data_IF_910994892359
#
_entry.id   IF_910994892359
#
_cell.length_a   1.000
_cell.length_b   1.000
_cell.length_c   1.000
_cell.angle_alpha   90.00
_cell.angle_beta   90.00
_cell.angle_gamma   90.00
#
_symmetry.space_group_name_H-M   'P 1'
#
loop_
_entity.id
_entity.type
_entity.pdbx_description
1 polymer ?
#
# COMPACT_ATOMS: atom_id res chain seq x y z
N UNK A 1 1.20 4.90 -5.04
CA UNK A 1 0.14 3.63 -5.55
C UNK A 1 0.16 4.59 -7.17
N UNK A 2 0.04 3.85 -8.14
CA UNK A 2 0.05 4.68 -9.30
C UNK A 2 -1.71 4.06 -10.09
N UNK A 3 -2.32 5.15 -9.96
CA UNK A 3 -4.03 4.83 -10.05
C UNK A 3 -4.52 4.24 -9.51
N UNK A 4 -4.50 5.34 -8.01
CA UNK A 4 -5.75 4.44 -6.88
C UNK A 4 -7.17 4.57 -7.27
N UNK A 5 -7.58 5.52 -7.51
CA UNK A 5 -8.74 5.23 -8.11
C UNK A 5 -9.04 4.06 -9.25
N UNK A 6 -8.53 3.93 -10.33
CA UNK A 6 -8.91 3.08 -10.84
C UNK A 6 -8.86 1.66 -10.46
N UNK A 7 -8.14 1.00 -9.46
CA UNK A 7 -7.45 -0.11 -8.65
C UNK A 7 -8.71 -0.11 -7.59
N UNK A 8 -9.69 0.93 -7.05
CA UNK A 8 -10.20 1.18 -6.32
C UNK A 8 -11.57 0.52 -7.02
N UNK A 9 -11.99 1.37 -8.33
CA UNK A 9 -13.05 0.48 -8.67
C UNK A 9 -12.47 -0.97 -9.57
N UNK A 10 -11.84 -1.15 -10.27
CA UNK A 10 -11.73 -2.59 -9.97
C UNK A 10 -11.67 -3.34 -8.96
N UNK A 11 -11.28 -3.10 -7.76
CA UNK A 11 -11.34 -3.90 -6.35
C UNK A 11 -13.10 -3.94 -5.84
N UNK A 12 -13.58 -3.04 -6.17
CA UNK A 12 -15.32 -2.70 -5.69
C UNK A 12 -16.32 -3.77 -7.12
N UNK A 13 -15.95 -3.60 -8.06
CA UNK A 13 -16.24 -4.88 -9.07
C UNK A 13 -15.96 -6.30 -8.79
N UNK A 14 -14.39 -6.53 -8.65
CA UNK A 14 -14.37 -8.26 -7.95
C UNK A 14 -15.01 -8.56 -6.19
N UNK A 15 -15.39 -7.53 -5.21
CA UNK A 15 -15.91 -7.79 -4.10
C UNK A 15 -17.68 -7.85 -4.85
N UNK A 16 -18.53 -7.25 -5.37
CA UNK A 16 -18.93 -7.56 -5.91
C UNK A 16 -20.26 -6.55 -5.55
N UNK A 17 -19.48 -5.67 -5.46
CA UNK A 17 -20.03 -4.09 -4.88
C UNK A 17 -19.44 -2.86 -5.91
N UNK A 18 -19.88 -2.67 -7.30
CA UNK A 18 -19.12 -1.76 -8.18
C UNK A 18 -19.73 -0.57 -7.78
N UNK A 19 -19.40 0.92 -8.06
CA UNK A 19 -19.65 2.21 -8.09
C UNK A 19 -20.88 2.03 -9.38
N UNK A 20 -21.98 2.68 -8.72
CA UNK A 20 -22.71 3.65 -9.73
C UNK A 20 -23.06 4.80 -10.46
N UNK A 21 -22.63 4.93 -11.88
CA UNK A 21 -22.60 5.76 -12.46
C UNK A 21 -22.84 7.48 -11.10
N UNK A 22 -23.81 6.93 -10.44
CA UNK A 22 -24.34 8.81 -9.42
C UNK A 22 -22.98 8.70 -8.45
N UNK A 23 -22.79 7.36 -7.89
CA UNK A 23 -20.94 7.89 -6.73
C UNK A 23 -20.20 8.22 -7.85
N UNK A 24 -19.66 7.63 -8.89
CA UNK A 24 -18.55 7.68 -9.69
C UNK A 24 -18.67 9.20 -9.96
N UNK A 25 -19.75 10.03 -10.70
CA UNK A 25 -20.07 11.61 -11.23
C UNK A 25 -20.31 12.35 -9.60
N UNK A 26 -20.43 12.03 -8.45
CA UNK A 26 -20.68 12.47 -6.82
C UNK A 26 -18.79 12.21 -6.55
N UNK A 27 -17.70 11.59 -7.14
CA UNK A 27 -16.47 11.41 -6.87
C UNK A 27 -16.45 10.86 -5.76
N UNK A 28 -17.52 9.91 -5.47
CA UNK A 28 -17.17 8.95 -4.25
C UNK A 28 -16.06 8.18 -4.06
N UNK A 29 -15.62 7.86 -5.52
CA UNK A 29 -14.15 7.00 -5.90
C UNK A 29 -13.00 8.14 -5.27
N UNK A 30 -12.98 9.34 -5.48
CA UNK A 30 -11.90 10.03 -5.01
C UNK A 30 -11.80 10.37 -3.14
N UNK A 31 -13.32 10.28 -2.40
CA UNK A 31 -13.10 10.54 -1.34
C UNK A 31 -12.61 9.01 -0.84
N UNK A 32 -13.01 8.08 -1.11
CA UNK A 32 -12.45 6.88 -0.62
C UNK A 32 -10.88 6.91 -0.63
N UNK A 33 -10.61 7.02 -1.47
CA UNK A 33 -9.16 7.29 -1.99
C UNK A 33 -8.60 8.07 -1.12
N UNK A 34 -8.71 9.05 -0.71
CA UNK A 34 -8.17 10.54 0.00
C UNK A 34 -8.54 10.35 1.34
N UNK A 35 -9.55 9.34 1.73
CA UNK A 35 -10.18 8.77 3.25
C UNK A 35 -9.17 7.71 3.59
N UNK A 36 -8.61 6.99 2.53
CA UNK A 36 -7.62 5.92 2.57
C UNK A 36 -6.37 6.10 2.80
N UNK A 37 -5.91 7.06 2.00
CA UNK A 37 -4.45 7.58 1.80
C UNK A 37 -3.61 7.71 2.97
N UNK A 38 -2.26 7.56 2.81
CA UNK A 38 -1.46 7.23 3.60
C UNK A 38 -1.48 8.66 4.69
N UNK A 39 -1.53 9.71 3.97
CA UNK A 39 -1.05 10.88 4.69
C UNK A 39 -2.53 10.61 5.55
N UNK A 40 -3.82 10.76 5.31
CA UNK A 40 -4.57 10.89 6.03
C UNK A 40 -4.41 10.03 7.27
N UNK A 41 -4.42 8.31 6.35
CA UNK A 41 -4.64 7.40 7.78
C UNK A 41 -3.10 7.45 9.00
N UNK A 42 -1.94 7.75 8.34
CA UNK A 42 -0.76 8.10 9.44
C UNK A 42 -1.44 9.41 9.87
N UNK A 43 -2.24 10.00 9.97
CA UNK A 43 -2.44 11.77 10.79
C UNK A 43 -3.59 11.51 11.59
N UNK A 44 -4.29 10.04 11.84
CA UNK A 44 -5.00 9.91 12.53
C UNK A 44 -4.83 9.53 13.77
N UNK A 45 -5.55 10.30 15.40
CA UNK A 45 -4.38 10.20 16.45
C UNK A 45 -4.53 8.73 16.73
N UNK A 46 -5.78 7.50 16.44
CA UNK A 46 -5.57 6.04 16.55
C UNK A 46 -4.43 5.36 16.16
N UNK A 47 -3.63 6.27 14.96
CA UNK A 47 -2.82 5.60 14.03
C UNK A 47 -1.16 5.99 14.84
N UNK A 48 -1.31 7.47 15.55
CA UNK A 48 -0.09 8.04 16.04
C UNK A 48 0.10 7.60 17.00
N UNK A 49 -0.57 7.54 18.36
CA UNK A 49 -0.54 7.36 19.33
C UNK A 49 -1.44 5.61 19.74
N UNK A 50 -0.69 4.96 20.52
CA UNK A 50 -1.54 3.51 21.63
C UNK A 50 -0.22 2.28 21.11
N UNK A 51 -0.29 1.44 21.41
CA UNK A 51 0.32 0.23 21.34
C UNK A 51 -0.74 -0.74 20.66
N UNK A 52 0.02 -1.33 19.96
CA UNK A 52 -0.50 -2.91 19.24
C UNK A 52 -0.19 -3.77 20.04
N UNK A 53 -0.58 -4.55 20.80
CA UNK A 53 0.14 -6.02 21.83
C UNK A 53 -0.25 -6.83 21.09
N UNK A 54 0.74 -8.04 20.26
CA UNK A 54 0.39 -9.09 19.93
C UNK A 54 1.53 -10.11 20.42
N UNK A 55 1.07 -11.42 20.99
CA UNK A 55 2.08 -12.52 21.52
C UNK A 55 3.35 -11.54 22.10
N UNK A 56 2.84 -10.70 23.30
CA UNK A 56 3.86 -10.59 24.02
C UNK A 56 4.61 -9.15 23.37
N UNK A 57 4.32 -9.01 22.18
CA UNK A 57 5.35 -7.66 21.89
C UNK A 57 4.34 -6.62 21.80
N UNK A 58 4.53 -5.48 21.68
CA UNK A 58 4.45 -3.94 22.17
C UNK A 58 5.14 -3.33 20.88
N UNK A 59 4.18 -3.07 20.04
CA UNK A 59 4.13 -2.14 18.92
C UNK A 59 3.25 -0.79 18.68
N UNK A 60 4.37 0.30 18.62
CA UNK A 60 3.64 1.47 18.59
C UNK A 60 2.47 1.53 17.33
N UNK A 61 1.37 2.02 17.09
CA UNK A 61 0.71 2.54 16.09
C UNK A 61 1.36 2.69 15.09
N UNK A 62 2.07 4.11 15.63
CA UNK A 62 2.78 5.00 14.41
C UNK A 62 4.10 4.25 13.90
N UNK A 63 4.50 3.09 14.50
CA UNK A 63 5.42 2.27 13.16
C UNK A 63 4.74 1.62 11.81
N UNK A 64 3.27 1.43 12.34
CA UNK A 64 2.39 0.99 10.80
C UNK A 64 2.65 2.04 9.50
N UNK A 65 3.08 3.30 10.00
CA UNK A 65 2.63 4.34 8.67
C UNK A 65 4.02 5.09 9.03
N UNK A 66 5.01 4.89 8.53
CA UNK A 66 6.74 4.87 8.30
C UNK A 66 6.91 5.96 7.32
N UNK A 67 7.41 5.68 5.95
CA UNK A 67 7.34 6.77 4.85
C UNK A 67 6.11 6.15 3.86
N UNK A 68 5.51 5.39 3.25
CA UNK A 68 4.50 5.46 2.45
C UNK A 68 4.91 5.53 0.76
N UNK A 69 6.28 5.50 0.63
CA UNK A 69 6.96 5.79 -0.62
C UNK A 69 7.59 4.36 -1.30
N UNK A 70 7.59 4.53 -2.89
CA UNK A 70 8.28 3.37 -3.45
C UNK A 70 9.75 3.66 -3.65
N UNK A 71 10.55 2.94 -3.35
CA UNK A 71 11.96 3.17 -3.38
C UNK A 71 12.96 3.69 -2.50
N UNK A 72 12.02 3.66 -1.44
CA UNK A 72 12.86 3.91 0.39
C UNK A 72 14.30 2.70 0.22
N UNK A 73 13.98 1.73 0.12
CA UNK A 73 15.25 0.59 0.00
C UNK A 73 16.93 0.87 -0.36
N UNK A 74 16.76 2.25 -1.47
CA UNK A 74 17.97 2.87 -1.57
C UNK A 74 18.49 3.67 -0.84
N UNK A 75 17.77 3.65 0.53
CA UNK A 75 18.28 4.19 1.85
C UNK A 75 18.60 3.18 2.98
N UNK A 76 18.81 1.84 2.23
CA UNK A 76 19.05 0.81 3.23
C UNK A 76 20.02 -0.10 2.96
N UNK A 77 19.83 -0.34 1.05
CA UNK A 77 20.69 -1.54 0.64
C UNK A 77 21.88 -0.57 -0.11
N UNK A 78 23.15 -1.34 -0.33
CA UNK A 78 24.08 -1.25 -1.07
C UNK A 78 23.55 -1.71 -2.77
N UNK A 79 23.92 -1.08 -3.37
CA UNK A 79 23.90 -1.49 -5.15
C UNK A 79 23.79 -2.83 -5.23
N UNK A 80 25.18 -3.40 -4.70
CA UNK A 80 25.55 -5.11 -4.75
C UNK A 80 24.00 -5.62 -4.10
N UNK A 81 23.88 -5.14 -2.97
CA UNK A 81 22.84 -6.37 -2.08
C UNK A 81 21.69 -5.72 -3.62
N UNK A 82 20.84 -4.87 -3.78
CA UNK A 82 20.08 -4.88 -4.32
C UNK A 82 19.68 -5.49 -6.18
N UNK A 83 21.07 -5.68 -6.78
CA UNK A 83 21.44 -6.45 -8.05
C UNK A 83 21.38 -7.87 -7.58
N UNK A 84 21.55 -8.50 -6.24
CA UNK A 84 21.83 -9.67 -5.93
C UNK A 84 20.11 -10.06 -5.87
N UNK A 85 19.22 -9.33 -5.02
CA UNK A 85 17.83 -9.16 -5.18
C UNK A 85 17.14 -9.55 -5.98
N UNK A 86 17.50 -8.66 -7.06
CA UNK A 86 16.86 -8.15 -8.68
C UNK A 86 17.13 -9.66 -9.31
N UNK A 87 18.47 -10.67 -9.17
CA UNK A 87 18.88 -11.93 -9.70
C UNK A 87 17.97 -12.89 -9.08
N UNK A 88 17.58 -13.04 -7.93
CA UNK A 88 16.71 -14.12 -7.28
C UNK A 88 15.59 -13.67 -7.61
N UNK A 89 15.09 -12.83 -7.39
CA UNK A 89 13.51 -12.57 -7.44
C UNK A 89 12.97 -13.02 -9.12
N UNK A 90 14.07 -12.89 -9.96
CA UNK A 90 13.98 -12.64 -11.75
C UNK A 90 14.04 -14.74 -11.90
N UNK A 91 14.96 -15.22 -11.24
CA UNK A 91 15.11 -16.10 -11.37
C UNK A 91 14.00 -17.32 -10.58
N UNK A 92 13.39 -16.82 -9.33
CA UNK A 92 12.34 -17.77 -8.74
C UNK A 92 10.64 -16.95 -9.45
N UNK A 93 10.31 -15.82 -10.16
CA UNK A 93 9.51 -15.44 -11.17
C UNK A 93 9.77 -15.58 -12.51
N UNK A 94 10.58 -16.66 -13.21
CA UNK A 94 10.85 -17.10 -14.29
C UNK A 94 9.64 -18.30 -15.01
N UNK A 95 8.90 -18.05 -15.58
CA UNK A 95 7.45 -18.43 -16.34
C UNK A 95 6.78 -18.24 -15.46
N UNK A 96 6.52 -17.93 -14.35
CA UNK A 96 5.08 -17.42 -13.23
C UNK A 96 3.77 -16.23 -14.40
N UNK A 97 4.83 -15.46 -14.92
CA UNK A 97 4.05 -14.05 -15.94
C UNK A 97 4.44 -12.50 -15.31
N UNK A 98 4.76 -12.82 -13.98
CA UNK A 98 5.42 -11.67 -13.57
C UNK A 98 6.63 -10.79 -13.73
N UNK A 99 6.92 -9.75 -13.44
CA UNK A 99 7.97 -8.98 -14.35
C UNK A 99 8.31 -8.02 -12.81
N UNK A 100 9.82 -7.93 -12.88
CA UNK A 100 10.36 -7.01 -12.36
C UNK A 100 10.62 -5.68 -12.43
#
# INVERSE_FOLDING_TARGET
MQEPVKHAKQLAHFIGCPYSEAEESQGVVEQIVELCSFQKLKNLDGNKSGIFAVSGHHISHSYFFRKGEAGDWKNHLTQEMAEKLDTIIEEKFKGSGLKI
#
